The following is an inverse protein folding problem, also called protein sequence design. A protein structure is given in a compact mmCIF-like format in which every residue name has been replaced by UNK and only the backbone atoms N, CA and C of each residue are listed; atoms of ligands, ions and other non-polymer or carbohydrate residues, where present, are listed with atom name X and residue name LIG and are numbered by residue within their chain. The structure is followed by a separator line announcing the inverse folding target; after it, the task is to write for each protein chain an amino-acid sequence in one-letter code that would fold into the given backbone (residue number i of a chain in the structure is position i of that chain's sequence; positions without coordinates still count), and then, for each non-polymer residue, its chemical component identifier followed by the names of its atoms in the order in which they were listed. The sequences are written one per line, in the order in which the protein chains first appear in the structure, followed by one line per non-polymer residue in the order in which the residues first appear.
data_IF_989249931847
#
_entry.id   IF_989249931847
#
_cell.length_a   1.000
_cell.length_b   1.000
_cell.length_c   1.000
_cell.angle_alpha   90.00
_cell.angle_beta   90.00
_cell.angle_gamma   90.00
#
_symmetry.space_group_name_H-M   'P 1'
#
loop_
_entity.id
_entity.type
_entity.pdbx_description
1 polymer ?
#
# COMPACT_ATOMS: atom_id res chain seq x y z
N UNK A 1 -4.69 -29.57 -3.31
CA UNK A 1 -4.92 -28.45 -4.67
C UNK A 1 -4.68 -27.18 -4.26
N UNK A 2 -3.45 -26.83 -5.23
CA UNK A 2 -3.46 -25.63 -5.36
C UNK A 2 -2.81 -24.47 -4.33
N UNK A 3 -1.99 -24.27 -4.09
CA UNK A 3 -1.38 -22.74 -4.19
C UNK A 3 -1.15 -21.73 -2.83
N UNK A 4 -0.10 -21.77 -2.40
CA UNK A 4 -0.13 -20.89 -1.19
C UNK A 4 -0.98 -19.53 -1.41
N UNK A 5 -1.94 -19.33 -0.76
CA UNK A 5 -2.72 -17.82 -0.89
C UNK A 5 -2.05 -16.76 -0.17
N UNK A 6 -1.43 -16.05 -1.15
CA UNK A 6 -1.57 -14.55 -1.02
C UNK A 6 -2.61 -14.08 -0.64
N UNK A 7 -2.99 -13.81 0.67
CA UNK A 7 -4.25 -12.98 1.24
C UNK A 7 -4.08 -11.77 0.76
N UNK A 8 -4.50 -11.41 -0.22
CA UNK A 8 -4.56 -9.39 -0.48
C UNK A 8 -5.64 -9.22 0.34
N UNK A 9 -5.13 -7.82 1.06
CA UNK A 9 -5.85 -7.06 2.11
C UNK A 9 -6.20 -5.61 1.35
N UNK A 10 -7.05 -4.77 1.32
CA UNK A 10 -7.15 -3.59 1.40
C UNK A 10 -6.26 -2.80 2.17
N UNK A 11 -6.11 -1.42 2.44
CA UNK A 11 -5.67 -0.59 3.52
C UNK A 11 -5.63 0.74 2.51
N UNK A 12 -6.67 1.74 3.61
CA UNK A 12 -6.50 2.89 3.52
C UNK A 12 -5.33 3.80 4.00
N UNK A 13 -4.67 4.46 3.37
CA UNK A 13 -3.52 5.41 3.26
C UNK A 13 -3.34 6.51 2.90
N UNK A 14 -2.60 7.27 3.82
CA UNK A 14 -2.23 8.44 3.33
C UNK A 14 -1.35 8.39 1.88
N UNK A 15 -1.99 9.75 1.14
CA UNK A 15 -1.28 9.58 -0.14
C UNK A 15 -0.14 10.77 -0.27
N UNK A 16 1.10 10.22 -0.23
CA UNK A 16 2.39 11.24 -0.54
C UNK A 16 2.82 12.12 -1.78
N UNK A 17 3.21 10.54 -2.22
CA UNK A 17 3.88 10.78 -3.50
C UNK A 17 3.65 9.52 -4.22
N UNK A 18 3.99 9.44 -5.49
CA UNK A 18 3.78 8.52 -6.60
C UNK A 18 5.02 8.41 -7.80
N UNK A 19 5.69 7.81 -8.06
CA UNK A 19 6.18 7.31 -9.33
C UNK A 19 5.70 6.39 -10.07
N UNK A 20 6.60 5.97 -11.47
CA UNK A 20 5.93 4.91 -12.01
C UNK A 20 5.91 3.34 -11.80
N UNK A 21 6.64 3.46 -10.53
CA UNK A 21 6.72 2.06 -9.89
C UNK A 21 6.35 2.03 -8.66
N UNK A 22 6.34 3.00 -7.95
CA UNK A 22 5.99 2.97 -6.73
C UNK A 22 4.94 4.14 -6.24
N UNK A 23 4.21 3.67 -5.08
CA UNK A 23 3.44 4.62 -4.46
C UNK A 23 3.83 4.73 -2.88
N UNK A 24 4.20 5.89 -2.69
CA UNK A 24 4.98 6.43 -1.14
C UNK A 24 3.49 6.69 -0.37
N UNK A 25 3.22 5.82 0.79
CA UNK A 25 2.24 6.00 1.88
C UNK A 25 2.22 6.17 3.81
N UNK A 26 1.41 6.39 3.98
CA UNK A 26 1.55 6.25 5.99
C UNK A 26 0.35 5.95 6.25
N UNK A 27 0.09 5.51 7.42
CA UNK A 27 -1.11 5.41 8.03
C UNK A 27 -1.86 6.27 8.83
N UNK A 28 -0.91 7.43 8.85
CA UNK A 28 -1.69 8.51 10.01
C UNK A 28 -1.14 10.15 9.01
N UNK A 29 -0.84 9.85 8.23
CA UNK A 29 -0.33 11.21 7.04
C UNK A 29 0.47 11.47 7.82
N UNK A 30 1.80 11.00 8.40
CA UNK A 30 3.26 11.63 8.95
C UNK A 30 3.97 11.00 7.45
N UNK A 31 4.32 12.15 6.94
CA UNK A 31 5.43 12.37 6.06
C UNK A 31 6.73 11.38 5.98
N UNK A 32 7.09 11.86 7.97
CA UNK A 32 7.91 11.08 8.12
C UNK A 32 8.30 9.64 8.60
N UNK A 33 7.06 8.64 8.42
CA UNK A 33 6.58 7.75 8.42
C UNK A 33 6.35 6.90 7.11
N UNK A 34 5.93 7.72 5.94
CA UNK A 34 5.78 7.53 5.00
C UNK A 34 7.07 6.51 4.63
N UNK A 35 6.02 4.77 3.20
CA UNK A 35 6.69 4.11 3.52
C UNK A 35 6.29 3.63 1.75
N UNK A 36 7.51 3.40 1.24
CA UNK A 36 7.62 3.27 -0.59
C UNK A 36 6.96 1.71 -0.78
N UNK A 37 5.73 1.18 -1.34
CA UNK A 37 5.01 -0.19 -2.04
C UNK A 37 5.24 0.25 -3.06
N UNK A 38 6.07 -1.18 -4.03
CA UNK A 38 5.98 -0.74 -5.57
C UNK A 38 4.62 -1.34 -5.99
N UNK A 39 4.11 -0.98 -7.14
CA UNK A 39 3.34 -0.68 -7.87
C UNK A 39 3.37 -2.42 -8.85
N UNK A 40 4.35 -2.92 -8.84
CA UNK A 40 4.53 -4.48 -9.37
C UNK A 40 3.74 -5.38 -8.55
N UNK A 41 3.92 -5.20 -7.08
CA UNK A 41 2.83 -6.12 -6.36
C UNK A 41 1.70 -5.94 -5.62
N UNK A 42 1.36 -4.04 -5.65
CA UNK A 42 -0.03 -3.82 -5.20
C UNK A 42 -0.73 -3.05 -6.60
N UNK A 43 -1.98 -2.82 -6.25
CA UNK A 43 -3.06 -2.32 -6.75
C UNK A 43 -3.74 -0.65 -6.02
N UNK A 44 -3.49 0.10 -6.55
CA UNK A 44 -3.92 1.37 -5.78
C UNK A 44 -5.01 2.43 -6.41
N UNK A 45 -5.93 2.44 -5.59
CA UNK A 45 -7.29 3.47 -6.25
C UNK A 45 -6.84 4.67 -5.48
N UNK A 46 -7.12 5.84 -5.94
CA UNK A 46 -6.60 7.15 -5.31
C UNK A 46 -8.14 7.49 -5.06
N UNK A 47 -8.31 7.70 -3.88
CA UNK A 47 -9.62 8.56 -3.37
C UNK A 47 -9.27 10.05 -2.85
N UNK A 48 -11.00 10.64 -2.86
CA UNK A 48 -10.85 12.49 -2.60
C UNK A 48 -10.23 12.52 -1.34
N UNK A 49 -9.27 13.70 -0.89
CA UNK A 49 -8.72 14.20 -0.05
C UNK A 49 -7.49 13.70 0.53
N UNK A 50 -6.72 13.00 -0.67
CA UNK A 50 -5.29 13.14 -0.59
C UNK A 50 -5.14 11.38 0.22
N UNK A 51 -6.23 10.72 0.23
CA UNK A 51 -6.13 9.19 0.20
C UNK A 51 -6.30 8.60 -1.12
N UNK A 52 -5.70 6.97 -0.35
CA UNK A 52 -5.45 5.55 -1.47
C UNK A 52 -5.80 4.67 -0.73
N UNK A 53 -6.54 4.04 -1.26
CA UNK A 53 -6.54 2.84 -1.11
C UNK A 53 -6.02 1.81 -1.76
N UNK A 54 -4.45 0.62 -1.11
CA UNK A 54 -3.76 0.06 -1.62
C UNK A 54 -4.08 -1.50 -1.10
N UNK A 55 -4.44 -2.16 -2.37
CA UNK A 55 -4.53 -3.56 -1.86
C UNK A 55 -3.23 -4.52 -2.17
N UNK A 56 -3.06 -5.25 -1.76
CA UNK A 56 -1.72 -5.83 -1.62
C UNK A 56 -1.63 -7.23 -0.44
N UNK A 57 -0.84 -8.02 -1.21
CA UNK A 57 -0.72 -9.39 -0.31
C UNK A 57 -0.49 -8.72 1.18
N UNK A 58 -0.96 -9.83 2.30
CA UNK A 58 -0.52 -9.58 3.72
C UNK A 58 0.83 -9.34 4.23
N UNK A 59 1.47 -10.47 3.43
CA UNK A 59 2.79 -10.51 3.43
C UNK A 59 3.65 -9.11 3.23
N UNK A 60 3.52 -8.41 2.21
CA UNK A 60 3.94 -7.22 2.36
C UNK A 60 3.44 -6.17 2.76
N UNK A 61 2.45 -6.52 3.13
CA UNK A 61 1.96 -4.69 4.66
C UNK A 61 2.91 -5.50 5.64
N UNK A 62 2.77 -6.24 6.29
CA UNK A 62 3.36 -6.96 7.36
C UNK A 62 4.59 -6.49 6.63
N UNK A 63 5.79 -6.50 6.05
CA UNK A 63 6.92 -6.12 5.92
C UNK A 63 7.20 -4.77 5.83
N UNK A 64 6.22 -4.31 5.20
CA UNK A 64 6.32 -2.54 4.95
C UNK A 64 5.75 -1.97 6.56
N UNK A 65 5.82 -2.91 7.48
CA UNK A 65 5.05 -1.96 8.90
C UNK A 65 3.97 -1.12 8.89
N UNK A 66 2.67 -1.79 7.61
CA UNK A 66 1.46 -1.10 7.04
C UNK A 66 0.63 -1.90 8.17
N UNK A 67 0.79 -3.29 8.81
CA UNK A 67 -0.04 -3.60 9.64
C UNK A 67 0.98 -4.33 10.89
#
# INVERSE_FOLDING_TARGET
MTSGRSDLIDLTLALHATTSKAVRVSETGDDSKAVWVPLAECEMVKKPGGFVVVTMPEWLALSKGLI
#
